data_IF_183360068574
#
_entry.id   IF_183360068574
#
_cell.length_a   1.000
_cell.length_b   1.000
_cell.length_c   1.000
_cell.angle_alpha   90.00
_cell.angle_beta   90.00
_cell.angle_gamma   90.00
#
_symmetry.space_group_name_H-M   'P 1'
#
loop_
_entity.id
_entity.type
_entity.pdbx_description
1 polymer ?
#
# COMPACT_ATOMS: atom_id res chain seq x y z
N UNK A 1 0.79 -57.15 -10.58
CA UNK A 1 1.43 -56.03 -9.42
C UNK A 1 1.96 -54.89 -9.93
N UNK A 2 1.51 -53.49 -9.47
CA UNK A 2 1.57 -52.97 -10.55
C UNK A 2 2.53 -51.65 -9.84
N UNK A 3 3.47 -51.27 -10.66
CA UNK A 3 4.30 -49.87 -10.41
C UNK A 3 4.04 -48.65 -11.09
N UNK A 4 3.45 -47.98 -10.13
CA UNK A 4 3.36 -46.47 -10.72
C UNK A 4 4.06 -45.81 -10.44
N UNK A 5 4.56 -45.10 -11.08
CA UNK A 5 5.55 -43.98 -11.63
C UNK A 5 4.69 -42.88 -10.53
N UNK A 6 5.68 -41.81 -9.66
CA UNK A 6 5.05 -40.55 -9.51
C UNK A 6 6.53 -39.63 -9.74
N UNK A 7 6.80 -39.08 -10.46
CA UNK A 7 7.54 -38.23 -10.63
C UNK A 7 7.25 -36.82 -10.00
N UNK A 8 7.71 -36.53 -8.81
CA UNK A 8 7.41 -34.96 -7.64
C UNK A 8 7.19 -33.89 -8.83
N UNK A 9 5.95 -33.66 -8.71
CA UNK A 9 5.68 -32.22 -9.44
C UNK A 9 5.99 -31.09 -8.46
N UNK A 10 7.23 -30.41 -8.45
CA UNK A 10 7.77 -29.61 -7.53
C UNK A 10 6.63 -28.52 -8.13
N UNK A 11 5.41 -28.36 -7.31
CA UNK A 11 4.69 -27.53 -7.36
C UNK A 11 5.50 -26.19 -6.11
N UNK A 12 5.90 -25.27 -7.07
CA UNK A 12 6.24 -23.80 -7.00
C UNK A 12 5.09 -23.04 -6.68
N UNK A 13 4.54 -23.18 -5.60
CA UNK A 13 3.38 -22.07 -4.91
C UNK A 13 4.12 -20.88 -4.54
N UNK A 14 4.22 -20.33 -5.94
CA UNK A 14 4.59 -18.78 -5.73
C UNK A 14 3.41 -18.05 -4.64
N UNK A 15 3.59 -18.43 -3.44
CA UNK A 15 3.20 -17.58 -2.65
C UNK A 15 3.24 -16.01 -2.87
N UNK A 16 1.81 -15.37 -3.43
CA UNK A 16 2.45 -13.76 -4.06
C UNK A 16 2.14 -12.76 -2.55
N UNK A 17 3.54 -13.33 -1.87
CA UNK A 17 3.69 -12.24 -0.73
C UNK A 17 3.33 -10.94 -0.42
N UNK A 18 2.11 -10.55 -0.67
CA UNK A 18 1.23 -9.72 -0.25
C UNK A 18 2.39 -9.06 0.37
N UNK A 19 3.15 -7.31 0.53
CA UNK A 19 4.16 -6.94 1.32
C UNK A 19 3.16 -5.84 2.15
N UNK A 20 2.54 -6.11 3.12
CA UNK A 20 1.78 -4.95 3.85
C UNK A 20 2.70 -4.02 5.11
N UNK A 21 2.34 -3.00 5.44
CA UNK A 21 2.81 -2.09 6.25
C UNK A 21 2.19 -1.44 7.25
N UNK A 22 2.07 -1.81 8.50
CA UNK A 22 1.34 -1.34 9.34
C UNK A 22 1.22 -0.02 9.91
N UNK A 23 0.76 0.59 10.27
CA UNK A 23 0.86 1.94 10.44
C UNK A 23 0.25 2.15 12.17
N UNK A 24 0.83 2.21 13.14
CA UNK A 24 -0.33 2.25 14.49
C UNK A 24 0.18 3.48 15.12
N UNK A 25 -0.81 4.65 15.31
CA UNK A 25 -1.03 5.69 15.54
C UNK A 25 -1.21 5.65 16.75
N UNK A 26 -0.21 5.51 18.23
CA UNK A 26 -0.57 5.40 19.66
C UNK A 26 -0.80 6.87 20.32
N UNK A 27 -1.82 6.52 20.91
CA UNK A 27 -2.29 7.80 21.89
C UNK A 27 -3.18 9.32 20.74
N UNK A 28 -3.77 9.04 19.67
CA UNK A 28 -4.59 9.24 19.04
C UNK A 28 -5.32 10.45 19.95
N UNK A 29 -6.18 10.20 21.00
CA UNK A 29 -6.90 10.88 22.07
C UNK A 29 -5.96 12.04 22.63
N UNK A 30 -5.28 12.16 22.97
CA UNK A 30 -3.97 13.33 23.45
C UNK A 30 -3.31 14.14 22.52
N UNK A 31 -3.21 13.57 21.24
CA UNK A 31 -2.21 14.62 19.82
C UNK A 31 -3.34 15.71 19.55
N UNK A 32 -4.59 15.00 19.87
CA UNK A 32 -5.75 16.38 19.10
C UNK A 32 -5.94 17.52 20.39
N UNK A 33 -5.56 17.72 21.26
CA UNK A 33 -5.23 18.90 22.08
C UNK A 33 -4.53 19.86 22.00
N UNK A 34 -3.62 19.98 21.14
CA UNK A 34 -2.64 20.57 20.96
C UNK A 34 -2.45 21.32 19.39
N UNK A 35 -3.15 22.29 19.81
CA UNK A 35 -3.35 23.43 18.57
C UNK A 35 -2.35 23.67 17.57
N UNK A 36 -2.05 22.29 16.61
CA UNK A 36 -1.57 22.38 15.39
C UNK A 36 -1.72 21.11 14.64
N UNK A 37 -3.31 21.57 14.38
CA UNK A 37 -4.46 20.75 13.43
C UNK A 37 -3.91 20.43 12.14
N UNK A 38 -2.68 20.42 11.56
CA UNK A 38 -2.34 20.34 10.56
C UNK A 38 -1.17 19.22 10.54
N UNK A 39 -0.64 18.47 11.74
CA UNK A 39 0.28 17.25 11.77
C UNK A 39 0.10 16.17 10.17
N UNK A 40 0.63 16.37 9.55
CA UNK A 40 0.76 14.95 8.85
C UNK A 40 1.88 14.17 9.78
N UNK A 41 1.03 12.97 9.85
CA UNK A 41 1.75 11.57 10.35
C UNK A 41 2.34 10.75 9.00
N UNK A 42 3.66 10.84 9.29
CA UNK A 42 4.59 9.88 7.83
C UNK A 42 5.00 8.94 8.31
N UNK A 43 4.53 7.73 7.85
CA UNK A 43 5.27 6.58 8.18
C UNK A 43 6.97 5.97 7.76
N UNK A 44 7.24 5.01 8.24
CA UNK A 44 8.81 4.59 8.10
C UNK A 44 8.52 4.38 6.15
N UNK A 45 9.57 4.68 5.50
CA UNK A 45 10.09 3.98 4.31
C UNK A 45 10.04 2.25 4.43
N UNK A 46 8.56 1.71 3.50
CA UNK A 46 8.39 0.22 3.39
C UNK A 46 9.22 0.01 1.97
N UNK A 47 9.71 -1.44 1.61
CA UNK A 47 9.57 -2.07 0.18
C UNK A 47 8.61 -2.77 -0.22
N UNK A 48 8.17 -2.64 -1.45
CA UNK A 48 6.75 -3.71 -1.83
C UNK A 48 6.48 -3.70 -3.46
N UNK A 49 6.86 -4.63 -3.95
CA UNK A 49 6.59 -4.58 -5.41
C UNK A 49 7.79 -4.08 -6.42
N UNK A 50 9.11 -4.30 -5.32
CA UNK A 50 10.37 -3.52 -6.15
C UNK A 50 10.37 -1.94 -6.22
N UNK A 51 9.48 -1.63 -5.25
CA UNK A 51 9.28 0.17 -4.70
C UNK A 51 9.44 0.49 -3.70
N UNK A 52 9.53 1.59 -2.72
CA UNK A 52 9.73 2.15 -1.87
C UNK A 52 8.61 2.83 -2.14
N UNK A 53 7.90 2.85 -0.75
CA UNK A 53 6.73 3.41 -0.38
C UNK A 53 6.91 3.96 1.12
N UNK A 54 5.55 5.15 1.27
CA UNK A 54 5.64 6.12 2.65
C UNK A 54 3.85 5.80 2.67
N UNK A 55 3.78 5.97 3.85
CA UNK A 55 2.12 6.42 4.33
C UNK A 55 2.01 7.61 4.64
N UNK A 56 1.38 8.52 4.03
CA UNK A 56 0.75 9.75 4.56
C UNK A 56 -0.57 9.89 5.44
N UNK A 57 -0.70 9.84 6.76
CA UNK A 57 -1.75 10.03 7.38
C UNK A 57 -2.06 11.31 8.28
N UNK A 58 -3.17 11.98 7.94
CA UNK A 58 -3.52 13.36 8.08
C UNK A 58 -4.85 12.98 9.42
N UNK A 59 -4.50 12.81 10.57
CA UNK A 59 -5.44 13.03 11.41
C UNK A 59 -6.71 13.36 11.68
N UNK A 60 -6.48 14.98 11.18
CA UNK A 60 -7.57 15.71 10.84
C UNK A 60 -8.08 15.90 9.56
N UNK A 61 -8.15 15.29 9.07
CA UNK A 61 -8.34 15.66 7.16
C UNK A 61 -7.11 16.17 6.66
N UNK A 62 -7.33 16.00 5.14
CA UNK A 62 -5.93 17.19 4.62
C UNK A 62 -6.60 17.85 4.20
N UNK A 63 -5.65 19.00 4.03
CA UNK A 63 -5.77 20.84 4.13
C UNK A 63 -6.87 21.25 2.93
N UNK A 64 -7.75 21.78 3.25
CA UNK A 64 -8.55 22.04 1.94
C UNK A 64 -9.81 20.97 1.48
N UNK A 65 -9.78 19.99 2.49
CA UNK A 65 -11.02 19.22 2.43
C UNK A 65 -12.00 19.49 3.08
N UNK A 66 -13.00 19.18 2.69
CA UNK A 66 -14.72 19.94 3.82
C UNK A 66 -14.42 18.59 4.72
N UNK A 67 -13.20 17.38 4.55
CA UNK A 67 -13.44 16.28 5.64
C UNK A 67 -12.84 16.41 6.81
N UNK A 68 -12.88 17.44 7.62
CA UNK A 68 -12.25 17.57 9.02
C UNK A 68 -12.73 16.28 9.93
N UNK A 69 -13.67 15.75 9.80
CA UNK A 69 -14.31 14.89 10.58
C UNK A 69 -13.97 13.66 10.43
N UNK A 70 -12.83 12.91 9.66
CA UNK A 70 -12.45 11.97 9.05
C UNK A 70 -10.54 12.30 8.89
N UNK A 71 -10.51 10.87 9.30
CA UNK A 71 -9.17 10.46 9.13
C UNK A 71 -8.65 10.45 7.70
N UNK A 72 -7.70 10.84 6.81
CA UNK A 72 -7.50 11.00 5.83
C UNK A 72 -5.74 10.38 5.36
N UNK A 73 -5.70 9.37 4.41
CA UNK A 73 -4.95 8.50 4.27
C UNK A 73 -3.92 8.18 2.75
N UNK A 74 -3.35 8.85 2.75
CA UNK A 74 -2.57 8.37 1.25
C UNK A 74 -1.07 7.58 0.94
N UNK A 75 -0.89 6.48 0.44
CA UNK A 75 0.25 5.80 -0.39
C UNK A 75 0.78 6.93 -0.97
N UNK A 76 2.47 7.04 -1.00
CA UNK A 76 3.26 7.83 -2.28
C UNK A 76 4.65 6.80 -2.23
N UNK A 77 5.05 6.92 -3.71
CA UNK A 77 6.22 6.25 -3.80
C UNK A 77 7.41 7.14 -3.34
N UNK A 78 8.39 6.62 -2.66
CA UNK A 78 9.40 7.43 -2.04
C UNK A 78 10.88 6.65 -3.12
N UNK A 79 11.01 6.58 -4.20
CA UNK A 79 12.24 5.94 -4.64
C UNK A 79 13.01 6.95 -4.93
N UNK A 80 13.84 6.69 -3.88
CA UNK A 80 15.02 8.18 -4.11
C UNK A 80 16.11 7.98 -5.45
N UNK A 81 16.06 7.37 -5.91
CA UNK A 81 16.79 7.15 -7.55
C UNK A 81 15.93 7.55 -8.57
N UNK A 82 14.52 7.36 -8.42
CA UNK A 82 13.55 7.30 -10.08
C UNK A 82 13.75 8.81 -10.17
N UNK A 83 13.29 8.61 -11.32
CA UNK A 83 13.57 10.13 -12.19
C UNK A 83 12.23 10.26 -12.16
N UNK A 84 11.92 11.86 -11.96
CA UNK A 84 10.30 12.44 -11.65
C UNK A 84 9.43 11.95 -12.52
N UNK A 85 9.18 11.96 -13.99
CA UNK A 85 8.69 11.64 -15.02
C UNK A 85 8.19 9.66 -14.83
N UNK A 86 9.23 8.77 -14.23
CA UNK A 86 8.99 7.68 -14.32
C UNK A 86 7.65 7.54 -13.49
N UNK A 87 6.71 6.53 -13.93
CA UNK A 87 5.58 6.06 -13.59
C UNK A 87 5.41 4.96 -13.16
N UNK A 88 4.81 4.37 -11.98
CA UNK A 88 4.67 2.99 -11.12
C UNK A 88 3.00 3.26 -11.37
N UNK A 89 2.93 2.12 -11.74
CA UNK A 89 0.94 1.66 -12.06
C UNK A 89 0.58 0.62 -10.65
N UNK A 90 0.19 1.10 -9.51
CA UNK A 90 -0.09 0.13 -8.10
C UNK A 90 -1.59 0.56 -7.89
N UNK A 91 -1.94 -0.41 -7.50
CA UNK A 91 -3.51 -0.31 -6.34
C UNK A 91 -2.56 -0.54 -4.93
N UNK A 92 -3.49 -0.12 -3.97
CA UNK A 92 -3.04 -0.42 -2.78
C UNK A 92 -4.75 -0.38 -2.06
N UNK A 93 -4.52 -1.61 -1.21
CA UNK A 93 -5.59 -1.60 0.03
C UNK A 93 -5.22 -0.63 1.67
N UNK A 94 -6.18 0.21 1.43
CA UNK A 94 -5.79 0.69 3.05
C UNK A 94 -7.05 -0.64 4.36
N UNK A 95 -6.60 -0.56 5.37
CA UNK A 95 -7.40 -1.17 6.05
C UNK A 95 -7.16 -1.17 7.63
N UNK A 96 -8.41 -0.63 8.24
CA UNK A 96 -8.23 -0.87 9.96
C UNK A 96 -7.69 -2.39 10.44
N UNK A 97 -7.40 -2.37 11.01
CA UNK A 97 -7.07 -3.50 12.10
C UNK A 97 -7.80 -3.10 13.58
N UNK A 98 -8.61 -4.67 13.83
CA UNK A 98 -8.89 -4.45 15.54
C UNK A 98 -7.29 -4.66 15.98
N UNK A 99 -8.11 -4.94 17.91
CA UNK A 99 -7.47 -5.24 18.20
C UNK A 99 -6.49 -6.15 18.71
N UNK A 100 -6.81 -7.65 18.15
CA UNK A 100 -6.16 -9.33 17.67
C UNK A 100 -5.28 -8.64 16.07
N UNK A 101 -5.38 -7.63 15.29
CA UNK A 101 -4.49 -7.36 14.32
C UNK A 101 -5.41 -8.03 13.15
N UNK A 102 -6.55 -8.39 12.73
CA UNK A 102 -7.71 -8.79 11.97
C UNK A 102 -8.14 -7.49 11.65
N UNK A 103 -7.70 -7.76 9.95
CA UNK A 103 -8.76 -6.96 9.08
C UNK A 103 -10.30 -6.43 9.23
N UNK A 104 -10.76 -5.19 9.82
CA UNK A 104 -12.15 -4.24 9.71
C UNK A 104 -13.23 -4.74 8.48
N UNK A 105 -13.68 -5.25 8.09
CA UNK A 105 -14.00 -5.13 6.77
C UNK A 105 -14.70 -4.12 6.24
N UNK A 106 -15.67 -3.61 6.88
CA UNK A 106 -16.12 -2.45 6.46
C UNK A 106 -15.28 -0.91 6.61
N UNK A 107 -14.12 -1.27 6.85
CA UNK A 107 -13.12 -0.39 6.84
C UNK A 107 -12.05 -0.62 5.92
N UNK A 108 -12.04 -1.35 5.05
CA UNK A 108 -10.96 -1.71 4.22
C UNK A 108 -11.62 -1.06 2.77
N UNK A 109 -10.77 -0.35 2.15
CA UNK A 109 -10.95 0.37 0.94
C UNK A 109 -9.58 0.14 0.05
N UNK A 110 -9.52 -0.41 -1.40
CA UNK A 110 -8.74 -0.61 -1.88
C UNK A 110 -9.07 0.26 -3.61
N UNK A 111 -7.63 0.99 -3.68
CA UNK A 111 -7.74 1.88 -4.46
C UNK A 111 -7.99 1.32 -6.30
N UNK A 112 -8.39 2.37 -7.40
CA UNK A 112 -8.10 2.13 -8.65
C UNK A 112 -6.40 1.79 -8.97
N UNK A 113 -6.15 1.16 -9.74
CA UNK A 113 -4.97 0.75 -10.37
C UNK A 113 -4.52 2.50 -10.75
N UNK A 114 -3.92 3.04 -10.29
CA UNK A 114 -3.20 4.29 -9.91
C UNK A 114 -1.88 4.65 -10.52
N UNK A 115 -1.33 5.45 -10.85
CA UNK A 115 -0.04 6.26 -12.04
C UNK A 115 0.41 6.93 -10.94
N UNK A 116 1.22 5.98 -10.26
CA UNK A 116 1.96 6.70 -9.07
C UNK A 116 3.47 7.17 -9.95
N UNK A 117 3.53 8.34 -9.71
CA UNK A 117 4.75 9.62 -9.75
C UNK A 117 5.24 9.83 -8.53
N UNK A 118 6.70 10.13 -8.78
CA UNK A 118 7.73 10.63 -7.56
C UNK A 118 7.01 11.23 -6.39
N UNK A 119 6.65 11.57 -5.57
CA UNK A 119 6.01 11.85 -4.65
C UNK A 119 4.40 12.41 -4.90
N UNK A 120 3.74 12.22 -5.73
CA UNK A 120 2.37 12.10 -5.99
C UNK A 120 1.42 10.66 -4.99
N UNK A 121 1.03 10.99 -4.21
CA UNK A 121 -0.30 10.51 -3.21
C UNK A 121 -1.15 9.59 -3.88
N UNK A 122 -1.74 8.78 -3.19
CA UNK A 122 -2.97 8.23 -3.66
C UNK A 122 -3.98 7.59 -2.39
N UNK A 123 -5.33 7.95 -2.28
CA UNK A 123 -5.69 7.63 -0.91
C UNK A 123 -6.75 7.77 -0.68
N UNK A 124 -7.05 8.07 0.18
CA UNK A 124 -8.70 8.35 0.53
C UNK A 124 -9.16 9.86 1.92
N UNK A 125 -9.71 10.51 1.60
CA UNK A 125 -10.20 11.81 2.53
C UNK A 125 -10.74 11.59 3.43
N UNK A 126 -11.39 10.50 3.61
CA UNK A 126 -12.34 9.98 4.23
C UNK A 126 -12.56 8.93 4.98
N UNK A 127 -11.19 8.17 4.99
CA UNK A 127 -11.37 6.83 5.53
C UNK A 127 -11.87 6.26 6.77
N UNK A 128 -11.41 7.15 7.62
CA UNK A 128 -12.01 6.66 9.15
C UNK A 128 -12.51 7.28 9.70
N UNK A 129 -13.70 7.81 10.63
CA UNK A 129 -14.66 8.56 11.13
C UNK A 129 -13.30 9.15 12.33
N UNK A 130 -13.04 10.34 12.92
CA UNK A 130 -12.71 10.64 13.75
C UNK A 130 -12.77 9.99 14.82
N UNK A 131 -14.11 10.05 15.45
CA UNK A 131 -14.64 9.11 16.66
C UNK A 131 -14.44 7.79 16.64
N UNK A 132 -13.77 7.24 16.25
CA UNK A 132 -13.32 6.09 15.87
C UNK A 132 -12.38 5.53 17.01
N UNK A 133 -12.38 5.23 18.26
CA UNK A 133 -11.44 4.88 19.19
C UNK A 133 -10.53 3.37 19.15
N UNK A 134 -10.18 3.21 17.30
CA UNK A 134 -8.67 2.41 17.21
C UNK A 134 -7.63 2.87 16.42
N UNK A 135 -6.62 2.17 17.09
CA UNK A 135 -5.49 3.05 16.53
C UNK A 135 -4.34 2.24 15.71
N UNK A 136 -4.88 1.52 14.95
CA UNK A 136 -3.92 0.75 14.14
C UNK A 136 -4.70 0.17 12.18
N UNK A 137 -3.42 0.97 11.33
CA UNK A 137 -4.34 1.04 10.44
C UNK A 137 -3.08 0.41 9.70
N UNK A 138 -3.49 -0.23 8.85
CA UNK A 138 -2.86 -1.51 7.73
C UNK A 138 -2.58 -0.75 6.14
N UNK A 139 -1.73 -0.67 5.42
CA UNK A 139 -1.78 -0.10 4.06
C UNK A 139 -0.71 -1.55 3.27
N UNK A 140 -1.53 -2.40 2.56
CA UNK A 140 -1.17 -3.33 1.48
C UNK A 140 -0.65 -2.95 0.43
N UNK A 141 0.04 -2.74 -0.51
CA UNK A 141 0.36 -2.31 -1.82
C UNK A 141 0.61 -3.38 -2.15
N UNK A 142 -0.03 -4.11 -3.33
CA UNK A 142 0.02 -5.19 -4.05
C UNK A 142 1.69 -5.25 -5.23
N UNK A 143 2.19 -6.50 -5.07
CA UNK A 143 3.04 -7.02 -6.18
C UNK A 143 2.83 -6.01 -7.37
N UNK A 144 3.36 -5.28 -8.24
CA UNK A 144 4.02 -4.89 -9.36
C UNK A 144 3.18 -6.41 -10.72
N UNK A 145 2.40 -6.40 -11.00
CA UNK A 145 1.62 -7.44 -12.11
C UNK A 145 1.74 -6.21 -13.13
N UNK A 146 3.12 -6.64 -13.73
CA UNK A 146 3.62 -6.53 -15.18
C UNK A 146 4.69 -5.84 -15.32
N UNK A 147 5.67 -6.94 -15.24
CA UNK A 147 7.07 -6.70 -16.26
C UNK A 147 6.83 -7.40 -17.41
N UNK A 148 6.12 -6.67 -18.53
CA UNK A 148 5.66 -7.49 -19.58
C UNK A 148 7.25 -7.86 -19.90
N UNK A 149 7.71 -8.91 -19.99
CA UNK A 149 9.18 -9.81 -20.59
C UNK A 149 8.92 -9.70 -21.76
N UNK A 150 9.07 -8.56 -22.78
CA UNK A 150 8.97 -8.71 -24.25
C UNK A 150 10.51 -9.78 -24.66
N UNK A 151 10.20 -10.80 -24.62
CA UNK A 151 11.65 -11.51 -24.93
C UNK A 151 11.52 -10.86 -26.43
N UNK A 152 12.40 -10.33 -27.18
CA UNK A 152 12.92 -10.20 -28.37
C UNK A 152 13.57 -11.70 -28.02
N UNK A 153 12.94 -12.70 -29.14
CA UNK A 153 13.90 -13.20 -29.62
C UNK A 153 14.82 -12.85 -30.75
N UNK A 154 15.81 -13.17 -30.68
CA UNK A 154 17.10 -13.00 -31.72
C UNK A 154 16.93 -14.25 -32.56
N UNK A 155 16.15 -14.52 -33.63
CA UNK A 155 16.74 -15.40 -34.52
C UNK A 155 17.34 -15.10 -35.04
N UNK A 156 18.85 -15.66 -35.03
CA UNK A 156 20.31 -15.72 -35.82
C UNK A 156 19.82 -16.41 -36.78
N UNK A 157 19.62 -15.64 -38.13
CA UNK A 157 19.52 -16.35 -39.78
C UNK A 157 21.11 -16.95 -39.89
N UNK A 158 21.01 -18.54 -39.73
CA UNK A 158 22.20 -19.57 -39.89
C UNK A 158 21.69 -19.26 -41.54
N UNK A 159 23.02 -19.63 -42.58
CA UNK A 159 23.18 -19.68 -43.84
C UNK A 159 22.58 -20.64 -44.17
#
# INVERSE_FOLDING_TARGET
>A
MHMSSSKDDASNNTEEEEAYHVLKIDGYSSAIGTKDDMLCIVSCVFPAGGHNWQILCYPMGAHGSENMGFIALFVVRHDADAVDDEAVVAEATFSLLDHDGKRVPTYSCTTGKETFLKYKGFGYYDFLLHDFRQDKISVTVPKEKNKSVTEIKHSTAGL
#
